data_IF_736030043582
#
_entry.id   IF_736030043582
#
_cell.length_a   1.000
_cell.length_b   1.000
_cell.length_c   1.000
_cell.angle_alpha   90.00
_cell.angle_beta   90.00
_cell.angle_gamma   90.00
#
_symmetry.space_group_name_H-M   'P 1'
#
loop_
_entity.id
_entity.type
_entity.pdbx_description
1 polymer ?
2 non-polymer ?
3 non-polymer ?
4 non-polymer ?
5 non-polymer ?
6 non-polymer ?
7 non-polymer ?
8 water ?
#
# COMPACT_ATOMS: atom_id res chain seq x y z
C UNK A 1 16.79 -21.97 -17.20
N UNK A 2 15.62 -22.59 -17.06
CA UNK A 2 15.27 -23.51 -15.98
C UNK A 2 15.54 -22.91 -14.60
N UNK A 3 14.81 -21.86 -14.28
CA UNK A 3 15.04 -21.15 -13.02
C UNK A 3 14.22 -21.74 -11.90
N UNK A 4 12.93 -22.02 -12.17
CA UNK A 4 12.02 -22.53 -11.18
C UNK A 4 11.30 -23.77 -11.70
N UNK A 5 10.13 -24.01 -11.11
CA UNK A 5 9.27 -25.14 -11.48
C UNK A 5 7.89 -24.61 -11.78
N UNK A 6 7.35 -25.00 -12.92
CA UNK A 6 6.06 -24.50 -13.40
C UNK A 6 4.95 -25.50 -13.07
N UNK A 7 3.78 -24.96 -12.73
CA UNK A 7 2.60 -25.76 -12.56
C UNK A 7 1.42 -25.05 -13.17
N UNK A 8 0.25 -25.69 -13.13
CA UNK A 8 -0.95 -25.04 -13.69
C UNK A 8 -1.33 -23.76 -12.97
N UNK A 9 -0.99 -23.60 -11.69
CA UNK A 9 -1.42 -22.44 -10.92
C UNK A 9 -0.30 -21.83 -10.08
N UNK A 10 0.96 -22.05 -10.43
CA UNK A 10 2.04 -21.57 -9.60
C UNK A 10 3.35 -21.51 -10.38
N UNK A 11 4.33 -20.86 -9.76
CA UNK A 11 5.72 -20.85 -10.23
C UNK A 11 6.61 -20.83 -8.99
N UNK A 12 7.16 -22.00 -8.66
CA UNK A 12 8.05 -22.13 -7.50
C UNK A 12 9.45 -21.71 -7.92
N UNK A 13 10.00 -20.64 -7.36
CA UNK A 13 11.33 -20.18 -7.80
C UNK A 13 12.47 -21.07 -7.33
N UNK A 14 12.44 -22.34 -7.74
CA UNK A 14 13.48 -23.29 -7.34
C UNK A 14 13.65 -24.32 -8.44
N UNK A 15 14.90 -24.56 -8.84
CA UNK A 15 15.18 -25.52 -9.90
C UNK A 15 14.75 -26.91 -9.47
N UNK A 16 14.36 -27.72 -10.46
CA UNK A 16 13.74 -29.01 -10.20
C UNK A 16 14.63 -30.18 -10.57
N UNK A 17 15.94 -29.95 -10.75
CA UNK A 17 16.83 -31.04 -11.11
C UNK A 17 16.93 -32.08 -10.01
N UNK A 18 16.62 -31.72 -8.77
CA UNK A 18 16.66 -32.66 -7.65
C UNK A 18 15.34 -33.38 -7.44
N UNK A 19 14.26 -32.94 -8.08
CA UNK A 19 12.98 -33.59 -7.92
C UNK A 19 12.33 -33.38 -6.56
N UNK A 20 12.62 -32.25 -5.90
CA UNK A 20 12.09 -32.01 -4.56
C UNK A 20 10.96 -30.99 -4.55
N UNK A 21 10.71 -30.30 -5.67
CA UNK A 21 9.71 -29.24 -5.68
C UNK A 21 8.31 -29.84 -5.58
N UNK A 22 7.48 -29.26 -4.73
CA UNK A 22 6.08 -29.65 -4.61
C UNK A 22 5.21 -28.44 -4.89
N UNK A 23 3.95 -28.71 -5.23
CA UNK A 23 2.98 -27.64 -5.41
C UNK A 23 2.86 -26.82 -4.13
N UNK A 24 2.98 -25.49 -4.21
CA UNK A 24 2.80 -24.67 -3.00
C UNK A 24 1.40 -24.74 -2.41
N UNK A 25 0.48 -25.48 -3.03
CA UNK A 25 -0.83 -25.71 -2.47
C UNK A 25 -0.96 -27.05 -1.78
N UNK A 26 0.12 -27.84 -1.72
CA UNK A 26 0.02 -29.22 -1.27
C UNK A 26 1.05 -29.60 -0.20
N UNK A 27 2.27 -29.07 -0.30
CA UNK A 27 3.33 -29.45 0.61
C UNK A 27 4.20 -28.23 0.95
N UNK A 28 4.80 -28.21 2.13
CA UNK A 28 5.63 -27.05 2.53
C UNK A 28 6.81 -26.84 1.59
N UNK A 29 7.23 -25.58 1.48
CA UNK A 29 8.32 -25.19 0.59
C UNK A 29 9.62 -24.98 1.35
N UNK A 30 10.01 -25.95 2.17
CA UNK A 30 11.19 -25.80 3.02
C UNK A 30 12.51 -25.88 2.25
N UNK A 31 12.47 -26.00 0.92
CA UNK A 31 13.67 -25.88 0.10
C UNK A 31 13.89 -24.46 -0.40
N UNK A 32 12.84 -23.63 -0.43
CA UNK A 32 13.02 -22.21 -0.70
C UNK A 32 13.71 -21.52 0.47
N UNK A 33 13.39 -21.94 1.70
CA UNK A 33 13.92 -21.31 2.89
C UNK A 33 13.84 -22.30 4.04
N UNK A 34 14.73 -22.12 5.02
CA UNK A 34 14.71 -22.98 6.20
C UNK A 34 13.43 -22.75 6.99
N UNK A 35 13.02 -23.73 7.81
CA UNK A 35 11.80 -23.53 8.61
C UNK A 35 11.83 -22.31 9.50
N UNK A 36 13.02 -21.90 9.98
CA UNK A 36 13.08 -20.71 10.82
C UNK A 36 12.83 -19.44 10.02
N UNK A 37 13.20 -19.44 8.74
CA UNK A 37 12.92 -18.29 7.89
C UNK A 37 11.44 -18.15 7.62
N UNK A 38 10.71 -19.27 7.55
CA UNK A 38 9.26 -19.18 7.50
C UNK A 38 8.69 -18.63 8.81
N UNK A 39 9.27 -19.02 9.94
CA UNK A 39 8.80 -18.51 11.23
C UNK A 39 9.07 -17.01 11.36
N UNK A 40 10.21 -16.55 10.85
CA UNK A 40 10.52 -15.12 10.88
C UNK A 40 9.57 -14.34 9.99
N UNK A 41 9.16 -14.92 8.86
CA UNK A 41 8.09 -14.33 8.07
C UNK A 41 6.82 -14.23 8.89
N UNK A 42 6.51 -15.28 9.66
CA UNK A 42 5.34 -15.24 10.53
C UNK A 42 5.49 -14.17 11.61
N UNK A 43 6.69 -14.05 12.18
CA UNK A 43 6.94 -13.02 13.17
C UNK A 43 6.77 -11.62 12.59
N UNK A 44 7.23 -11.42 11.35
CA UNK A 44 7.05 -10.13 10.71
C UNK A 44 5.57 -9.84 10.44
N UNK A 45 4.82 -10.87 10.06
CA UNK A 45 3.37 -10.71 9.93
C UNK A 45 2.74 -10.39 11.28
N UNK A 46 3.20 -11.06 12.34
CA UNK A 46 2.67 -10.80 13.68
C UNK A 46 2.96 -9.36 14.11
N UNK A 47 4.16 -8.87 13.80
CA UNK A 47 4.49 -7.48 14.11
C UNK A 47 3.57 -6.51 13.37
N UNK A 48 3.31 -6.78 12.09
CA UNK A 48 2.44 -5.90 11.32
C UNK A 48 1.00 -5.97 11.81
N UNK A 49 0.56 -7.11 12.36
CA UNK A 49 -0.80 -7.22 12.86
C UNK A 49 -0.92 -6.50 14.20
N UNK A 50 0.06 -6.69 15.09
CA UNK A 50 0.00 -6.07 16.41
C UNK A 50 0.16 -4.56 16.35
N UNK A 51 0.82 -4.05 15.32
CA UNK A 51 0.93 -2.60 15.10
C UNK A 51 -0.11 -2.07 14.12
N UNK A 52 -0.49 -2.86 13.11
CA UNK A 52 -1.35 -2.34 12.07
C UNK A 52 -2.80 -2.24 12.51
N UNK A 53 -3.33 -3.31 13.09
CA UNK A 53 -4.74 -3.30 13.48
C UNK A 53 -5.08 -2.24 14.51
N UNK A 54 -4.37 -2.13 15.65
CA UNK A 54 -4.77 -1.10 16.63
C UNK A 54 -4.71 0.32 16.08
N UNK A 55 -3.62 0.66 15.38
CA UNK A 55 -3.48 2.02 14.86
C UNK A 55 -4.60 2.34 13.86
N UNK A 56 -4.89 1.41 12.96
CA UNK A 56 -5.92 1.67 11.95
C UNK A 56 -7.32 1.55 12.51
N UNK A 57 -7.55 0.64 13.47
CA UNK A 57 -8.86 0.55 14.08
C UNK A 57 -9.12 1.74 15.00
N UNK A 58 -8.08 2.20 15.71
CA UNK A 58 -8.24 3.38 16.56
C UNK A 58 -8.57 4.62 15.74
N UNK A 59 -8.07 4.70 14.50
CA UNK A 59 -8.43 5.81 13.63
C UNK A 59 -9.93 5.82 13.33
N UNK A 60 -10.48 4.64 13.01
CA UNK A 60 -11.92 4.55 12.77
C UNK A 60 -12.71 4.79 14.05
N UNK A 61 -12.15 4.46 15.21
CA UNK A 61 -12.89 4.56 16.45
C UNK A 61 -12.97 6.01 16.94
N UNK A 62 -11.84 6.72 16.94
CA UNK A 62 -11.84 8.10 17.42
C UNK A 62 -12.63 9.02 16.50
N UNK A 63 -12.78 8.65 15.22
CA UNK A 63 -13.64 9.43 14.34
C UNK A 63 -15.10 9.34 14.78
N UNK A 64 -15.49 8.23 15.41
CA UNK A 64 -16.87 8.08 15.86
C UNK A 64 -17.15 8.93 17.09
N UNK A 65 -16.16 9.10 17.97
CA UNK A 65 -16.34 9.77 19.24
C UNK A 65 -16.06 11.27 19.20
N UNK A 66 -15.62 11.80 18.07
CA UNK A 66 -15.24 13.22 17.97
C UNK A 66 -15.84 13.80 16.69
N UNK A 67 -16.76 14.76 16.85
CA UNK A 67 -17.48 15.32 15.72
C UNK A 67 -16.58 16.17 14.84
N UNK A 68 -15.56 16.81 15.42
CA UNK A 68 -14.68 17.69 14.66
C UNK A 68 -13.83 16.92 13.65
N UNK A 69 -13.73 15.60 13.78
CA UNK A 69 -12.97 14.81 12.82
C UNK A 69 -13.77 14.51 11.56
N UNK A 70 -15.10 14.52 11.64
CA UNK A 70 -15.93 14.08 10.54
C UNK A 70 -16.18 15.19 9.53
N UNK A 71 -15.10 15.82 9.04
CA UNK A 71 -15.14 16.79 7.96
C UNK A 71 -14.87 16.11 6.62
N UNK A 72 -15.40 16.65 5.52
CA UNK A 72 -15.23 15.97 4.23
C UNK A 72 -13.77 15.74 3.84
N UNK A 73 -12.87 16.65 4.22
CA UNK A 73 -11.47 16.49 3.86
C UNK A 73 -10.82 15.31 4.58
N UNK A 74 -11.46 14.77 5.60
CA UNK A 74 -10.95 13.61 6.32
C UNK A 74 -11.57 12.29 5.87
N UNK A 75 -12.55 12.33 4.96
CA UNK A 75 -13.20 11.09 4.52
C UNK A 75 -12.19 10.16 3.87
N UNK A 76 -11.29 10.70 3.05
CA UNK A 76 -10.28 9.88 2.37
C UNK A 76 -9.31 9.24 3.35
N UNK A 77 -9.13 9.86 4.52
CA UNK A 77 -8.28 9.26 5.55
C UNK A 77 -8.95 8.04 6.17
N UNK A 78 -10.27 8.08 6.35
CA UNK A 78 -10.98 6.90 6.79
C UNK A 78 -10.88 5.78 5.77
N UNK A 79 -10.92 6.13 4.47
CA UNK A 79 -10.72 5.15 3.42
C UNK A 79 -9.35 4.50 3.52
N UNK A 80 -8.34 5.29 3.91
CA UNK A 80 -7.00 4.75 4.07
C UNK A 80 -6.95 3.73 5.20
N UNK A 81 -7.57 4.05 6.34
CA UNK A 81 -7.56 3.15 7.49
C UNK A 81 -8.30 1.86 7.17
N UNK A 82 -9.41 1.95 6.45
CA UNK A 82 -10.13 0.74 6.03
C UNK A 82 -9.28 -0.08 5.08
N UNK A 83 -8.56 0.58 4.16
CA UNK A 83 -7.71 -0.13 3.23
C UNK A 83 -6.62 -0.92 3.96
N UNK A 84 -6.00 -0.30 4.97
CA UNK A 84 -4.97 -0.99 5.73
C UNK A 84 -5.53 -2.17 6.50
N UNK A 85 -6.79 -2.09 6.94
CA UNK A 85 -7.43 -3.23 7.58
C UNK A 85 -7.64 -4.37 6.60
N UNK A 86 -7.87 -4.05 5.31
CA UNK A 86 -7.89 -5.09 4.28
C UNK A 86 -6.52 -5.75 4.16
N UNK A 87 -5.45 -4.93 4.19
CA UNK A 87 -4.10 -5.49 4.18
C UNK A 87 -3.83 -6.30 5.42
N UNK A 88 -4.34 -5.84 6.57
CA UNK A 88 -4.07 -6.52 7.83
C UNK A 88 -4.78 -7.86 7.89
N UNK A 89 -6.06 -7.88 7.52
CA UNK A 89 -6.84 -9.10 7.65
C UNK A 89 -6.83 -9.94 6.39
N UNK A 90 -6.91 -9.31 5.21
CA UNK A 90 -6.90 -10.07 3.98
C UNK A 90 -5.53 -10.62 3.62
N UNK A 91 -4.47 -9.90 3.98
CA UNK A 91 -3.14 -10.31 3.60
C UNK A 91 -2.28 -10.81 4.74
N UNK A 92 -2.07 -9.98 5.77
CA UNK A 92 -1.13 -10.32 6.82
C UNK A 92 -1.61 -11.51 7.63
N UNK A 93 -2.92 -11.57 7.90
CA UNK A 93 -3.46 -12.63 8.75
C UNK A 93 -3.36 -13.99 8.07
N UNK A 94 -3.81 -14.08 6.81
CA UNK A 94 -3.74 -15.34 6.09
C UNK A 94 -2.30 -15.79 5.90
N UNK A 95 -1.40 -14.84 5.61
CA UNK A 95 0.01 -15.18 5.45
C UNK A 95 0.60 -15.73 6.74
N UNK A 96 0.27 -15.12 7.88
CA UNK A 96 0.73 -15.64 9.16
C UNK A 96 0.26 -17.08 9.36
N UNK A 97 -0.92 -17.42 8.86
CA UNK A 97 -1.42 -18.79 8.99
C UNK A 97 -0.72 -19.72 8.00
N UNK A 98 -0.59 -19.31 6.74
CA UNK A 98 0.05 -20.16 5.75
C UNK A 98 1.55 -20.29 5.99
N UNK A 99 2.18 -19.23 6.51
CA UNK A 99 3.62 -19.28 6.73
C UNK A 99 3.98 -20.36 7.75
N UNK A 100 3.12 -20.57 8.76
CA UNK A 100 3.38 -21.58 9.77
C UNK A 100 3.16 -23.00 9.26
N UNK A 101 2.54 -23.18 8.09
CA UNK A 101 2.51 -24.46 7.42
C UNK A 101 3.69 -24.66 6.48
N UNK A 102 4.23 -23.58 5.93
CA UNK A 102 5.27 -23.66 4.92
C UNK A 102 4.77 -23.57 3.50
N UNK A 103 3.47 -23.46 3.29
CA UNK A 103 2.91 -23.36 1.95
C UNK A 103 1.50 -22.79 2.05
N UNK A 104 0.96 -22.38 0.90
CA UNK A 104 -0.36 -21.77 0.82
C UNK A 104 -1.39 -22.88 0.91
N UNK A 105 -1.89 -23.14 2.11
CA UNK A 105 -2.75 -24.29 2.38
C UNK A 105 -4.18 -24.11 1.89
N UNK A 106 -4.52 -22.93 1.37
CA UNK A 106 -5.89 -22.65 0.97
C UNK A 106 -6.18 -23.01 -0.49
N UNK A 107 -5.20 -23.54 -1.22
CA UNK A 107 -5.42 -23.96 -2.58
C UNK A 107 -5.54 -22.79 -3.54
N UNK A 108 -5.80 -23.10 -4.82
CA UNK A 108 -5.87 -22.01 -5.82
C UNK A 108 -7.04 -21.07 -5.61
N UNK A 109 -8.16 -21.55 -5.07
CA UNK A 109 -9.30 -20.68 -4.82
C UNK A 109 -8.97 -19.63 -3.77
N UNK A 110 -8.38 -20.05 -2.65
CA UNK A 110 -7.94 -19.09 -1.66
C UNK A 110 -6.85 -18.17 -2.14
N UNK A 111 -6.11 -18.59 -3.17
CA UNK A 111 -5.08 -17.74 -3.76
C UNK A 111 -5.70 -16.54 -4.44
N UNK A 112 -6.78 -16.74 -5.19
CA UNK A 112 -7.48 -15.62 -5.80
C UNK A 112 -8.12 -14.72 -4.75
N UNK A 113 -8.65 -15.30 -3.67
CA UNK A 113 -9.30 -14.50 -2.65
C UNK A 113 -8.28 -13.65 -1.89
N UNK A 114 -7.27 -14.29 -1.29
CA UNK A 114 -6.25 -13.54 -0.57
C UNK A 114 -5.51 -12.59 -1.49
N UNK A 115 -5.23 -13.03 -2.72
CA UNK A 115 -4.58 -12.14 -3.67
C UNK A 115 -5.41 -10.90 -3.95
N UNK A 116 -6.71 -11.09 -4.20
CA UNK A 116 -7.57 -9.95 -4.50
C UNK A 116 -7.63 -8.97 -3.33
N UNK A 117 -8.00 -9.46 -2.15
CA UNK A 117 -8.21 -8.55 -1.02
C UNK A 117 -6.93 -7.89 -0.56
N UNK A 118 -5.83 -8.64 -0.52
CA UNK A 118 -4.55 -8.04 -0.14
C UNK A 118 -4.08 -7.04 -1.19
N UNK A 119 -4.36 -7.30 -2.47
CA UNK A 119 -4.04 -6.33 -3.50
C UNK A 119 -5.02 -5.17 -3.47
N UNK A 120 -6.30 -5.46 -3.24
CA UNK A 120 -7.31 -4.40 -3.18
C UNK A 120 -7.00 -3.40 -2.06
N UNK A 121 -6.67 -3.92 -0.87
CA UNK A 121 -6.38 -3.03 0.24
C UNK A 121 -5.19 -2.13 -0.02
N UNK A 122 -4.10 -2.71 -0.53
CA UNK A 122 -2.93 -1.91 -0.86
C UNK A 122 -3.18 -0.94 -2.00
N UNK A 123 -4.05 -1.31 -2.94
CA UNK A 123 -4.35 -0.40 -4.04
C UNK A 123 -5.27 0.73 -3.60
N UNK A 124 -6.23 0.44 -2.71
CA UNK A 124 -7.07 1.50 -2.16
C UNK A 124 -6.22 2.51 -1.42
N UNK A 125 -5.22 2.03 -0.67
CA UNK A 125 -4.35 2.92 0.10
C UNK A 125 -3.52 3.80 -0.82
N UNK A 126 -2.92 3.21 -1.87
CA UNK A 126 -2.09 3.97 -2.79
C UNK A 126 -2.87 5.13 -3.41
N UNK A 127 -4.07 4.84 -3.91
CA UNK A 127 -4.87 5.88 -4.56
C UNK A 127 -5.54 6.80 -3.55
N UNK A 128 -5.71 6.37 -2.30
CA UNK A 128 -6.19 7.29 -1.27
C UNK A 128 -5.14 8.37 -1.01
N UNK A 129 -3.86 8.01 -1.03
CA UNK A 129 -2.80 9.01 -0.92
C UNK A 129 -2.80 9.93 -2.14
N UNK A 130 -3.04 9.36 -3.32
CA UNK A 130 -3.10 10.18 -4.54
C UNK A 130 -4.31 11.12 -4.48
N UNK A 131 -5.46 10.61 -4.03
CA UNK A 131 -6.67 11.42 -3.95
C UNK A 131 -6.49 12.53 -2.91
N UNK A 132 -5.93 12.21 -1.75
CA UNK A 132 -5.71 13.22 -0.73
C UNK A 132 -4.75 14.31 -1.23
N UNK A 133 -3.73 13.92 -1.99
CA UNK A 133 -2.82 14.91 -2.56
C UNK A 133 -3.56 15.83 -3.53
N UNK A 134 -4.50 15.28 -4.30
CA UNK A 134 -5.28 16.11 -5.21
C UNK A 134 -6.22 17.01 -4.43
N UNK A 135 -6.87 16.47 -3.39
CA UNK A 135 -7.81 17.25 -2.60
C UNK A 135 -7.11 18.44 -1.95
N UNK A 136 -5.97 18.21 -1.30
CA UNK A 136 -5.23 19.29 -0.67
C UNK A 136 -4.76 20.31 -1.70
N UNK A 137 -4.38 19.84 -2.89
CA UNK A 137 -3.96 20.77 -3.94
C UNK A 137 -5.10 21.68 -4.38
N UNK A 138 -6.30 21.11 -4.55
CA UNK A 138 -7.44 21.90 -5.01
C UNK A 138 -7.86 22.90 -3.95
N UNK A 139 -7.83 22.49 -2.67
CA UNK A 139 -8.27 23.37 -1.60
C UNK A 139 -7.28 24.53 -1.40
N UNK A 140 -5.99 24.28 -1.60
CA UNK A 140 -4.97 25.29 -1.30
C UNK A 140 -4.69 26.15 -2.53
N UNK A 141 -4.28 25.52 -3.62
CA UNK A 141 -3.91 26.26 -4.82
C UNK A 141 -5.10 26.88 -5.52
N UNK A 142 -6.32 26.40 -5.24
CA UNK A 142 -7.57 26.93 -5.80
C UNK A 142 -7.50 27.06 -7.31
N UNK A 143 -7.41 25.95 -8.06
CA UNK A 143 -7.34 26.04 -9.52
C UNK A 143 -8.67 26.29 -10.19
N UNK A 144 -9.78 26.14 -9.47
CA UNK A 144 -11.11 26.44 -9.98
C UNK A 144 -11.66 27.65 -9.25
N UNK A 145 -12.09 28.66 -10.01
CA UNK A 145 -12.31 30.00 -9.46
C UNK A 145 -13.41 29.99 -8.40
N UNK A 146 -14.58 29.44 -8.73
CA UNK A 146 -15.70 29.47 -7.79
C UNK A 146 -16.02 28.09 -7.27
N UNK A 147 -15.03 27.40 -6.69
CA UNK A 147 -15.17 26.02 -6.27
C UNK A 147 -14.96 25.89 -4.77
N UNK A 148 -15.84 25.11 -4.13
CA UNK A 148 -15.75 24.79 -2.72
C UNK A 148 -15.86 23.27 -2.56
N UNK A 149 -14.86 22.69 -1.89
CA UNK A 149 -14.80 21.23 -1.73
C UNK A 149 -15.74 20.80 -0.61
N UNK A 150 -16.76 20.03 -0.95
CA UNK A 150 -17.77 19.64 0.01
C UNK A 150 -17.91 18.14 0.20
N UNK A 151 -19.02 17.71 0.81
CA UNK A 151 -19.20 16.30 1.12
C UNK A 151 -19.36 15.47 -0.14
N UNK A 152 -20.07 16.00 -1.14
CA UNK A 152 -20.27 15.24 -2.38
C UNK A 152 -18.95 15.00 -3.10
N UNK A 153 -18.06 15.98 -3.11
CA UNK A 153 -16.78 15.81 -3.79
C UNK A 153 -15.91 14.80 -3.09
N UNK A 154 -15.91 14.79 -1.75
CA UNK A 154 -15.11 13.84 -1.00
C UNK A 154 -15.58 12.40 -1.23
N UNK A 155 -16.89 12.21 -1.40
CA UNK A 155 -17.41 10.89 -1.70
C UNK A 155 -16.92 10.40 -3.05
N UNK A 156 -16.90 11.29 -4.05
CA UNK A 156 -16.37 10.92 -5.36
C UNK A 156 -14.92 10.46 -5.25
N UNK A 157 -14.12 11.16 -4.46
CA UNK A 157 -12.71 10.79 -4.32
C UNK A 157 -12.53 9.41 -3.71
N UNK A 158 -13.32 9.10 -2.69
CA UNK A 158 -13.25 7.77 -2.07
C UNK A 158 -13.75 6.71 -3.05
N UNK A 159 -14.90 6.96 -3.70
CA UNK A 159 -15.41 6.03 -4.69
C UNK A 159 -14.46 5.88 -5.86
N UNK A 160 -13.67 6.92 -6.14
CA UNK A 160 -12.69 6.85 -7.22
C UNK A 160 -11.57 5.86 -6.88
N UNK A 161 -11.14 5.83 -5.62
CA UNK A 161 -10.12 4.87 -5.22
C UNK A 161 -10.61 3.44 -5.40
N UNK A 162 -11.90 3.20 -5.14
CA UNK A 162 -12.44 1.85 -5.31
C UNK A 162 -12.41 1.42 -6.77
N UNK A 163 -12.71 2.35 -7.69
CA UNK A 163 -12.65 2.04 -9.11
C UNK A 163 -11.21 1.76 -9.54
N UNK A 164 -10.25 2.55 -9.04
CA UNK A 164 -8.87 2.33 -9.41
C UNK A 164 -8.33 1.02 -8.83
N UNK A 165 -8.65 0.74 -7.56
CA UNK A 165 -8.19 -0.50 -6.94
C UNK A 165 -8.82 -1.71 -7.60
N UNK A 166 -10.11 -1.64 -7.92
CA UNK A 166 -10.73 -2.73 -8.68
C UNK A 166 -10.13 -2.84 -10.07
N UNK A 167 -9.73 -1.72 -10.67
CA UNK A 167 -9.09 -1.75 -11.98
C UNK A 167 -7.78 -2.51 -11.97
N UNK A 168 -7.15 -2.69 -10.81
CA UNK A 168 -5.91 -3.44 -10.70
C UNK A 168 -6.12 -4.84 -10.15
N UNK A 169 -7.00 -4.98 -9.15
CA UNK A 169 -7.16 -6.25 -8.46
C UNK A 169 -8.10 -7.21 -9.16
N UNK A 170 -9.04 -6.71 -9.98
CA UNK A 170 -10.04 -7.56 -10.61
C UNK A 170 -9.59 -8.24 -11.91
N UNK A 171 -8.82 -7.58 -12.79
CA UNK A 171 -8.43 -8.23 -14.07
C UNK A 171 -7.77 -9.58 -13.88
N UNK A 172 -6.89 -9.78 -12.88
CA UNK A 172 -6.34 -11.12 -12.68
C UNK A 172 -7.38 -12.19 -12.38
N UNK A 173 -8.57 -11.80 -11.93
CA UNK A 173 -9.63 -12.78 -11.68
C UNK A 173 -10.36 -13.19 -12.96
N UNK A 174 -10.22 -12.42 -14.04
CA UNK A 174 -11.02 -12.65 -15.24
C UNK A 174 -10.14 -12.91 -16.46
N UNK A 175 -8.83 -13.08 -16.28
CA UNK A 175 -7.96 -13.51 -17.35
C UNK A 175 -6.90 -12.53 -17.80
N UNK A 176 -6.76 -11.35 -17.19
CA UNK A 176 -5.65 -10.45 -17.50
C UNK A 176 -4.68 -10.52 -16.33
N UNK A 177 -3.52 -11.16 -16.56
CA UNK A 177 -2.61 -11.59 -15.52
C UNK A 177 -3.30 -12.63 -14.65
N UNK A 178 -2.76 -12.90 -13.46
CA UNK A 178 -3.30 -13.97 -12.61
C UNK A 178 -2.72 -13.82 -11.21
N UNK A 179 -3.35 -14.53 -10.27
CA UNK A 179 -2.87 -14.60 -8.89
C UNK A 179 -2.16 -15.93 -8.68
N UNK A 180 -0.90 -15.87 -8.26
CA UNK A 180 -0.10 -17.06 -7.97
C UNK A 180 0.62 -16.86 -6.64
N UNK A 181 1.00 -17.94 -5.98
CA UNK A 181 1.87 -17.80 -4.80
C UNK A 181 3.19 -17.15 -5.18
N UNK A 182 3.57 -16.14 -4.42
CA UNK A 182 4.77 -15.35 -4.68
C UNK A 182 5.82 -15.60 -3.62
N UNK A 183 7.08 -15.42 -4.01
CA UNK A 183 8.20 -15.56 -3.09
C UNK A 183 8.27 -16.92 -2.42
N UNK A 184 8.09 -16.93 -1.11
CA UNK A 184 8.07 -18.17 -0.34
C UNK A 184 6.77 -18.94 -0.49
N UNK A 185 5.88 -18.50 -1.39
CA UNK A 185 4.69 -19.24 -1.79
C UNK A 185 3.68 -19.41 -0.65
N UNK A 186 3.67 -18.48 0.30
CA UNK A 186 2.70 -18.49 1.38
C UNK A 186 1.61 -17.44 1.22
N UNK A 187 1.81 -16.46 0.35
CA UNK A 187 0.80 -15.45 0.03
C UNK A 187 0.66 -15.37 -1.48
N UNK A 188 -0.35 -14.62 -1.93
CA UNK A 188 -0.70 -14.57 -3.33
C UNK A 188 -0.79 -13.13 -3.80
N UNK A 189 -0.54 -12.93 -5.09
CA UNK A 189 -0.57 -11.60 -5.66
C UNK A 189 -0.43 -11.65 -7.17
N UNK A 190 -0.27 -10.46 -7.75
CA UNK A 190 -0.15 -10.36 -9.21
C UNK A 190 1.08 -11.15 -9.67
N UNK A 191 0.98 -11.71 -10.87
CA UNK A 191 2.07 -12.50 -11.45
C UNK A 191 2.97 -11.57 -12.25
N UNK A 192 4.04 -11.09 -11.62
CA UNK A 192 5.12 -10.40 -12.31
C UNK A 192 6.29 -11.34 -12.60
N UNK A 193 6.16 -12.62 -12.27
CA UNK A 193 7.27 -13.55 -12.28
C UNK A 193 7.28 -14.47 -13.50
N UNK A 194 6.17 -14.60 -14.21
CA UNK A 194 6.08 -15.43 -15.40
C UNK A 194 5.47 -14.63 -16.54
N UNK A 195 5.98 -14.81 -17.76
CA UNK A 195 5.36 -14.20 -18.95
C UNK A 195 4.21 -15.03 -19.50
N UNK A 196 3.25 -15.36 -18.64
CA UNK A 196 2.14 -16.23 -18.99
C UNK A 196 1.35 -15.66 -20.16
N UNK A 197 1.65 -16.14 -21.38
CA UNK A 197 1.06 -15.55 -22.57
C UNK A 197 -0.44 -15.79 -22.66
N UNK A 198 -0.94 -16.83 -21.98
CA UNK A 198 -2.37 -17.12 -22.05
C UNK A 198 -3.21 -16.03 -21.40
N UNK A 199 -2.64 -15.29 -20.45
CA UNK A 199 -3.36 -14.22 -19.76
C UNK A 199 -2.74 -12.85 -20.00
N UNK A 200 -1.80 -12.74 -20.94
CA UNK A 200 -1.16 -11.47 -21.31
C UNK A 200 -0.59 -10.77 -20.08
N UNK A 201 0.37 -11.44 -19.43
CA UNK A 201 0.99 -10.87 -18.24
C UNK A 201 1.84 -9.66 -18.59
N UNK A 202 2.47 -9.67 -19.77
CA UNK A 202 3.38 -8.58 -20.14
C UNK A 202 2.64 -7.25 -20.22
N UNK A 203 1.47 -7.25 -20.87
CA UNK A 203 0.73 -6.01 -21.02
C UNK A 203 0.17 -5.52 -19.69
N UNK A 204 -0.16 -6.44 -18.78
CA UNK A 204 -0.68 -6.01 -17.48
C UNK A 204 0.41 -5.37 -16.64
N UNK A 205 1.64 -5.88 -16.74
CA UNK A 205 2.78 -5.26 -16.04
C UNK A 205 3.02 -3.85 -16.55
N UNK A 206 2.96 -3.66 -17.87
CA UNK A 206 3.08 -2.33 -18.44
C UNK A 206 1.95 -1.44 -17.95
N UNK A 207 0.73 -1.94 -18.00
CA UNK A 207 -0.41 -1.17 -17.51
C UNK A 207 -0.26 -0.84 -16.03
N UNK A 208 0.20 -1.81 -15.23
CA UNK A 208 0.46 -1.55 -13.83
C UNK A 208 1.55 -0.50 -13.66
N UNK A 209 2.61 -0.60 -14.45
CA UNK A 209 3.73 0.33 -14.33
C UNK A 209 3.33 1.75 -14.73
N UNK A 210 2.53 1.88 -15.79
CA UNK A 210 2.17 3.21 -16.27
C UNK A 210 1.07 3.81 -15.41
N UNK A 211 -0.02 3.07 -15.22
CA UNK A 211 -1.21 3.63 -14.59
C UNK A 211 -1.10 3.61 -13.07
N UNK A 212 -0.61 2.52 -12.49
CA UNK A 212 -0.62 2.35 -11.05
C UNK A 212 0.75 2.54 -10.41
N UNK A 213 1.69 3.15 -11.12
CA UNK A 213 3.03 3.32 -10.58
C UNK A 213 3.63 4.66 -11.01
N UNK A 214 3.60 4.95 -12.31
CA UNK A 214 4.12 6.23 -12.79
C UNK A 214 3.11 7.35 -12.52
N UNK A 215 1.85 7.13 -12.91
CA UNK A 215 0.83 8.17 -12.72
C UNK A 215 0.65 8.56 -11.27
N UNK A 216 0.56 7.63 -10.30
CA UNK A 216 0.46 8.07 -8.90
C UNK A 216 1.64 8.92 -8.46
N UNK A 217 2.84 8.62 -8.94
CA UNK A 217 4.01 9.39 -8.56
C UNK A 217 3.93 10.81 -9.12
N UNK A 218 3.57 10.94 -10.40
CA UNK A 218 3.52 12.25 -11.02
C UNK A 218 2.46 13.12 -10.38
N UNK A 219 1.30 12.54 -10.07
CA UNK A 219 0.21 13.32 -9.47
C UNK A 219 0.61 13.82 -8.09
N UNK A 220 1.19 12.94 -7.27
CA UNK A 220 1.60 13.34 -5.93
C UNK A 220 2.66 14.42 -5.99
N UNK A 221 3.65 14.26 -6.86
CA UNK A 221 4.74 15.24 -6.92
C UNK A 221 4.24 16.59 -7.44
N UNK A 222 3.35 16.58 -8.43
CA UNK A 222 2.82 17.84 -8.95
C UNK A 222 1.97 18.55 -7.92
N UNK A 223 0.96 17.85 -7.37
CA UNK A 223 0.04 18.48 -6.43
C UNK A 223 0.79 19.09 -5.25
N UNK A 224 1.62 18.29 -4.59
CA UNK A 224 2.38 18.80 -3.45
C UNK A 224 3.42 19.82 -3.88
N UNK A 225 3.96 19.69 -5.09
CA UNK A 225 4.90 20.66 -5.61
C UNK A 225 4.27 22.03 -5.73
N UNK A 226 3.14 22.11 -6.43
CA UNK A 226 2.41 23.37 -6.52
C UNK A 226 1.92 23.83 -5.16
N UNK A 227 1.59 22.88 -4.26
CA UNK A 227 1.10 23.25 -2.94
C UNK A 227 2.17 23.98 -2.14
N UNK A 228 3.37 23.37 -2.03
CA UNK A 228 4.45 24.01 -1.31
C UNK A 228 4.85 25.32 -1.99
N UNK A 229 4.76 25.36 -3.32
CA UNK A 229 5.04 26.60 -4.04
C UNK A 229 4.04 27.68 -3.67
N UNK A 230 2.75 27.33 -3.65
CA UNK A 230 1.71 28.31 -3.31
C UNK A 230 1.85 28.78 -1.88
N UNK A 231 2.13 27.86 -0.95
CA UNK A 231 2.27 28.22 0.45
C UNK A 231 3.47 29.14 0.66
N UNK A 232 4.61 28.79 0.06
CA UNK A 232 5.80 29.63 0.20
C UNK A 232 5.60 30.99 -0.46
N UNK A 233 4.89 31.03 -1.57
CA UNK A 233 4.64 32.29 -2.26
C UNK A 233 3.76 33.20 -1.40
N UNK A 234 2.69 32.65 -0.84
CA UNK A 234 1.81 33.45 0.01
C UNK A 234 2.51 33.86 1.31
N UNK A 235 3.35 32.98 1.86
CA UNK A 235 4.08 33.31 3.07
C UNK A 235 5.11 34.41 2.82
N UNK A 236 5.67 34.47 1.62
CA UNK A 236 6.61 35.54 1.30
C UNK A 236 5.94 36.90 1.34
N UNK A 237 4.65 36.96 1.03
CA UNK A 237 3.90 38.22 1.10
C UNK A 237 3.51 38.61 2.51
N UNK A 238 3.73 37.74 3.49
CA UNK A 238 3.39 38.03 4.89
C UNK A 238 4.56 37.65 5.80
N UNK A 239 5.75 38.20 5.50
CA UNK A 239 6.91 37.87 6.32
C UNK A 239 6.88 38.53 7.69
N UNK A 240 5.96 39.47 7.93
CA UNK A 240 5.82 40.07 9.24
C UNK A 240 5.07 39.18 10.23
N UNK A 241 4.41 38.14 9.75
CA UNK A 241 3.66 37.22 10.61
C UNK A 241 4.55 36.02 10.92
N UNK A 242 4.93 35.89 12.20
CA UNK A 242 5.80 34.77 12.59
C UNK A 242 5.07 33.44 12.49
N UNK A 243 3.76 33.43 12.71
CA UNK A 243 3.01 32.19 12.61
C UNK A 243 2.86 31.75 11.16
N UNK A 244 2.67 32.71 10.25
CA UNK A 244 2.63 32.40 8.82
C UNK A 244 3.92 31.71 8.38
N UNK A 245 5.07 32.24 8.82
CA UNK A 245 6.34 31.59 8.51
C UNK A 245 6.45 30.25 9.21
N UNK A 246 5.94 30.15 10.44
CA UNK A 246 5.96 28.89 11.16
C UNK A 246 5.04 27.87 10.51
N UNK A 247 3.87 28.31 10.04
CA UNK A 247 2.97 27.41 9.32
C UNK A 247 3.57 26.98 7.99
N UNK A 248 4.25 27.90 7.30
CA UNK A 248 4.91 27.54 6.04
C UNK A 248 6.01 26.51 6.28
N UNK A 249 6.79 26.67 7.34
CA UNK A 249 7.88 25.73 7.62
C UNK A 249 7.35 24.33 7.93
N UNK A 250 6.25 24.24 8.70
CA UNK A 250 5.73 22.93 9.05
C UNK A 250 5.00 22.25 7.89
N UNK A 251 4.39 23.05 6.99
CA UNK A 251 3.78 22.46 5.80
C UNK A 251 4.86 21.90 4.89
N UNK A 252 5.98 22.62 4.75
CA UNK A 252 7.08 22.12 3.94
C UNK A 252 7.64 20.82 4.49
N UNK A 253 7.88 20.77 5.81
CA UNK A 253 8.44 19.56 6.41
C UNK A 253 7.49 18.38 6.28
N UNK A 254 6.17 18.64 6.35
CA UNK A 254 5.21 17.54 6.27
C UNK A 254 5.08 17.01 4.84
N UNK A 255 5.06 17.90 3.84
CA UNK A 255 5.05 17.44 2.46
C UNK A 255 6.30 16.64 2.15
N UNK A 256 7.45 17.08 2.66
CA UNK A 256 8.69 16.34 2.47
C UNK A 256 8.57 14.94 3.08
N UNK A 257 8.08 14.86 4.31
CA UNK A 257 7.94 13.57 4.98
C UNK A 257 7.05 12.63 4.17
N UNK A 258 5.94 13.14 3.65
CA UNK A 258 5.04 12.29 2.87
C UNK A 258 5.69 11.85 1.57
N UNK A 259 6.32 12.78 0.85
CA UNK A 259 6.97 12.45 -0.42
C UNK A 259 8.11 11.46 -0.19
N UNK A 260 8.88 11.64 0.89
CA UNK A 260 9.92 10.69 1.21
C UNK A 260 9.33 9.34 1.58
N UNK A 261 8.23 9.34 2.35
CA UNK A 261 7.58 8.08 2.72
C UNK A 261 7.03 7.37 1.50
N UNK A 262 6.52 8.11 0.52
CA UNK A 262 6.03 7.49 -0.70
C UNK A 262 7.17 6.89 -1.51
N UNK A 263 8.32 7.56 -1.56
CA UNK A 263 9.45 7.05 -2.32
C UNK A 263 10.06 5.81 -1.65
N UNK A 264 10.04 5.74 -0.32
CA UNK A 264 10.54 4.57 0.38
C UNK A 264 9.75 3.33 -0.01
N UNK A 265 8.46 3.50 -0.32
CA UNK A 265 7.67 2.40 -0.84
C UNK A 265 7.77 2.27 -2.35
N UNK A 266 8.15 3.36 -3.04
CA UNK A 266 8.17 3.39 -4.50
C UNK A 266 9.51 2.93 -5.07
N UNK A 267 10.62 3.46 -4.54
CA UNK A 267 11.92 3.17 -5.11
C UNK A 267 12.31 1.69 -5.11
N UNK A 268 11.99 0.87 -4.10
CA UNK A 268 12.32 -0.56 -4.21
C UNK A 268 11.78 -1.22 -5.48
N UNK A 269 10.55 -0.90 -5.88
CA UNK A 269 10.04 -1.45 -7.13
C UNK A 269 10.81 -0.89 -8.33
N UNK A 270 11.19 0.39 -8.26
CA UNK A 270 11.98 0.98 -9.33
C UNK A 270 13.38 0.39 -9.37
N UNK A 271 13.96 0.09 -8.20
CA UNK A 271 15.24 -0.60 -8.18
C UNK A 271 15.15 -2.01 -8.71
N UNK A 272 14.08 -2.73 -8.34
CA UNK A 272 13.84 -4.06 -8.90
C UNK A 272 13.48 -3.95 -10.37
N UNK A 273 12.73 -2.90 -10.76
CA UNK A 273 12.46 -2.65 -12.17
C UNK A 273 13.75 -2.50 -12.96
N UNK A 274 14.62 -1.57 -12.53
CA UNK A 274 15.86 -1.31 -13.24
C UNK A 274 16.76 -2.54 -13.28
N UNK A 275 16.67 -3.41 -12.28
CA UNK A 275 17.40 -4.67 -12.32
C UNK A 275 16.68 -5.70 -13.19
N UNK A 276 15.36 -5.58 -13.34
CA UNK A 276 14.65 -6.45 -14.27
C UNK A 276 14.64 -5.83 -15.67
N UNK A 277 14.60 -4.50 -15.77
CA UNK A 277 14.68 -3.83 -17.07
C UNK A 277 15.97 -4.20 -17.79
N UNK A 278 17.11 -3.95 -17.14
CA UNK A 278 18.38 -4.51 -17.58
C UNK A 278 18.52 -5.90 -16.96
N UNK A 279 19.71 -6.50 -17.09
CA UNK A 279 20.03 -7.77 -16.44
C UNK A 279 18.94 -8.83 -16.60
N UNK A 280 18.40 -8.97 -17.81
CA UNK A 280 17.23 -9.84 -18.01
C UNK A 280 17.67 -11.26 -18.32
N UNK A 281 18.74 -11.71 -17.68
CA UNK A 281 19.36 -12.97 -18.06
C UNK A 281 19.66 -13.93 -16.92
N UNK A 282 19.22 -13.60 -15.71
CA UNK A 282 19.48 -14.45 -14.57
C UNK A 282 18.20 -14.75 -13.80
N UNK A 283 18.27 -15.79 -12.98
CA UNK A 283 17.14 -16.18 -12.16
C UNK A 283 17.09 -15.32 -10.90
N UNK A 284 15.94 -14.70 -10.64
CA UNK A 284 15.74 -14.01 -9.38
C UNK A 284 15.30 -15.04 -8.35
N UNK A 285 16.10 -15.17 -7.29
CA UNK A 285 15.86 -16.18 -6.29
C UNK A 285 14.48 -16.07 -5.66
N UNK A 286 14.12 -17.07 -4.83
CA UNK A 286 12.78 -17.08 -4.22
C UNK A 286 12.53 -15.89 -3.30
N UNK A 287 13.20 -14.76 -3.53
CA UNK A 287 13.20 -13.63 -2.59
C UNK A 287 13.34 -12.30 -3.31
N UNK A 288 14.39 -12.15 -4.13
CA UNK A 288 14.86 -10.86 -4.63
C UNK A 288 13.73 -9.95 -5.13
N UNK A 289 12.99 -10.41 -6.14
CA UNK A 289 11.94 -9.59 -6.74
C UNK A 289 10.79 -9.27 -5.80
N UNK A 290 10.68 -9.99 -4.67
CA UNK A 290 9.62 -9.79 -3.70
C UNK A 290 10.09 -9.05 -2.46
N UNK A 291 11.24 -8.40 -2.53
CA UNK A 291 11.74 -7.56 -1.44
C UNK A 291 10.94 -6.27 -1.36
N UNK A 292 10.62 -5.59 -2.48
CA UNK A 292 9.72 -4.43 -2.37
C UNK A 292 8.39 -4.77 -1.72
N UNK A 293 7.84 -5.95 -2.02
CA UNK A 293 6.59 -6.38 -1.38
C UNK A 293 6.80 -6.59 0.11
N UNK A 294 7.95 -7.13 0.51
CA UNK A 294 8.21 -7.40 1.91
C UNK A 294 8.22 -6.12 2.74
N UNK A 295 8.64 -5.00 2.14
CA UNK A 295 8.70 -3.74 2.85
C UNK A 295 7.53 -2.81 2.55
N UNK A 296 6.84 -3.00 1.42
CA UNK A 296 5.65 -2.21 1.14
C UNK A 296 4.50 -2.56 2.07
N UNK A 297 4.52 -3.73 2.70
CA UNK A 297 3.49 -4.08 3.67
C UNK A 297 3.48 -3.10 4.84
N UNK A 298 4.67 -2.65 5.25
CA UNK A 298 4.80 -1.75 6.38
C UNK A 298 4.05 -0.44 6.18
N UNK A 299 3.66 -0.12 4.94
CA UNK A 299 2.81 1.04 4.73
C UNK A 299 1.48 0.92 5.45
N UNK A 300 1.08 -0.30 5.84
CA UNK A 300 -0.11 -0.43 6.68
C UNK A 300 0.11 0.10 8.08
N UNK A 301 1.36 0.35 8.47
CA UNK A 301 1.70 0.84 9.79
C UNK A 301 2.15 2.30 9.75
N UNK A 302 3.07 2.65 8.83
CA UNK A 302 3.63 4.00 8.86
C UNK A 302 2.77 5.02 8.13
N UNK A 303 1.90 4.60 7.20
CA UNK A 303 0.98 5.56 6.58
C UNK A 303 0.00 6.16 7.58
N UNK A 304 -0.68 5.37 8.44
CA UNK A 304 -1.52 6.01 9.46
C UNK A 304 -0.74 6.81 10.48
N UNK A 305 0.54 6.48 10.70
CA UNK A 305 1.35 7.26 11.63
C UNK A 305 1.66 8.63 11.05
N UNK A 306 1.90 8.70 9.74
CA UNK A 306 2.28 9.96 9.11
C UNK A 306 1.06 10.81 8.80
N UNK A 307 0.01 10.21 8.24
CA UNK A 307 -1.14 10.96 7.78
C UNK A 307 -2.22 11.15 8.84
N UNK A 308 -2.17 10.41 9.95
CA UNK A 308 -3.24 10.47 10.93
C UNK A 308 -2.70 10.81 12.31
N UNK A 309 -1.76 9.99 12.80
CA UNK A 309 -1.23 10.24 14.14
C UNK A 309 -0.44 11.53 14.24
N UNK A 310 0.06 12.06 13.12
CA UNK A 310 0.70 13.36 13.12
C UNK A 310 -0.25 14.48 12.75
N UNK A 311 -1.48 14.17 12.36
CA UNK A 311 -2.52 15.17 12.24
C UNK A 311 -2.82 15.71 13.63
N UNK A 312 -2.90 17.05 13.75
CA UNK A 312 -3.03 17.67 15.06
C UNK A 312 -4.34 17.28 15.72
N UNK A 313 -5.40 17.10 14.94
CA UNK A 313 -6.71 16.75 15.50
C UNK A 313 -6.73 15.33 16.02
N UNK A 314 -6.36 14.36 15.17
CA UNK A 314 -6.44 12.95 15.55
C UNK A 314 -5.62 12.63 16.79
N UNK A 315 -4.47 13.29 16.93
CA UNK A 315 -3.58 12.98 18.06
C UNK A 315 -4.25 13.28 19.39
N UNK A 316 -4.81 14.48 19.54
CA UNK A 316 -5.43 14.86 20.80
C UNK A 316 -6.67 14.01 21.09
N UNK A 317 -7.41 13.64 20.05
CA UNK A 317 -8.60 12.82 20.23
C UNK A 317 -8.25 11.38 20.59
N UNK A 318 -7.13 10.86 20.05
CA UNK A 318 -6.71 9.52 20.45
C UNK A 318 -6.21 9.51 21.88
N UNK A 319 -5.53 10.57 22.31
CA UNK A 319 -5.12 10.68 23.71
C UNK A 319 -6.35 10.77 24.61
N UNK A 320 -7.36 11.54 24.18
CA UNK A 320 -8.58 11.66 24.97
C UNK A 320 -9.31 10.33 25.07
N UNK A 321 -9.29 9.53 24.00
CA UNK A 321 -10.05 8.28 23.97
C UNK A 321 -9.36 7.21 24.81
N UNK A 322 -8.06 7.04 24.64
CA UNK A 322 -7.31 5.98 25.32
C UNK A 322 -7.37 6.11 26.84
N UNK A 323 -7.50 9.26 27.54
CA UNK A 323 -7.67 9.78 28.88
N UNK A 324 -9.91 7.48 28.00
CA UNK A 324 -10.94 7.36 29.02
C UNK A 324 -11.83 8.61 29.03
N UNK A 325 -11.19 9.77 29.13
CA UNK A 325 -11.95 11.01 29.17
C UNK A 325 -11.09 12.26 29.21
N UNK A 326 -10.10 12.30 30.11
CA UNK A 326 -9.25 13.47 30.26
C UNK A 326 -8.14 13.46 29.21
N UNK A 327 -7.05 14.18 29.50
CA UNK A 327 -5.79 14.20 28.74
C UNK A 327 -4.86 15.24 29.36
N UNK A 328 -3.56 15.01 29.37
CA UNK A 328 -2.63 16.03 29.87
C UNK A 328 -2.55 17.21 28.93
N UNK A 329 -2.83 18.40 29.45
CA UNK A 329 -2.84 19.62 28.65
C UNK A 329 -1.52 20.37 28.80
X LIG B 1 -4.71 8.38 29.40
X LIG B 1 -4.49 8.52 28.19
X LIG B 1 -4.90 7.05 30.06
X LIG B 1 -4.29 5.92 29.27
X LIG B 1 -4.31 4.61 30.02
X LIG B 1 -3.40 3.59 29.37
X LIG B 1 -1.96 4.04 29.46
X LIG B 1 -0.99 2.88 29.25
X LIG B 1 -0.98 2.42 27.80
X LIG B 1 0.03 1.30 27.60
X LIG B 1 0.22 0.98 26.14
X LIG B 1 1.43 0.10 25.91
X LIG B 1 1.04 -1.35 25.78
X LIG B 1 2.25 -2.21 25.47
X LIG B 1 1.84 -3.60 25.03
X LIG B 1 2.91 -4.22 24.15
X LIG B 1 2.47 -5.55 23.60
X LIG C 1 9.35 -32.17 -8.71
X LIG C 1 7.93 -32.14 -9.17
X LIG C 1 7.20 -33.39 -8.73
X LIG C 1 8.09 -34.63 -8.64
X LIG C 1 9.62 -34.45 -8.81
X LIG C 1 10.22 -35.48 -9.75
X LIG C 1 6.37 -30.26 -9.41
X LIG C 1 5.78 -29.05 -8.75
X LIG C 1 7.26 -30.95 -8.69
X LIG C 1 6.17 -33.66 -9.67
X LIG C 1 7.86 -35.28 -7.38
X LIG C 1 9.99 -33.17 -9.32
X LIG C 1 9.97 -35.16 -11.10
X LIG C 1 6.05 -30.59 -10.54
X LIG D 1 7.29 -37.64 -9.80
X LIG D 1 6.98 -38.21 -8.43
X LIG D 1 5.85 -39.21 -8.56
X LIG D 1 4.63 -38.54 -9.17
X LIG D 1 4.99 -37.81 -10.48
X LIG D 1 3.89 -36.90 -10.96
X LIG D 1 8.78 -38.24 -6.77
X LIG D 1 9.99 -38.97 -6.26
X LIG D 1 8.15 -38.80 -7.81
X LIG D 1 5.52 -39.74 -7.27
X LIG D 1 3.62 -39.50 -9.47
X LIG D 1 6.15 -36.96 -10.29
X LIG D 1 3.69 -37.02 -12.36
X LIG D 1 8.39 -37.19 -6.27
X LIG E 1 4.73 -42.44 -10.04
X LIG E 1 4.29 -42.46 -8.57
X LIG E 1 4.46 -43.86 -7.98
X LIG E 1 4.67 -44.97 -9.06
X LIG E 1 3.83 -44.69 -10.36
X LIG E 1 2.35 -45.00 -10.17
X LIG E 1 2.91 -42.14 -8.46
X LIG E 1 3.36 -44.19 -7.13
X LIG E 1 6.05 -45.13 -9.37
X LIG E 1 3.96 -43.31 -10.84
X LIG E 1 1.65 -43.78 -9.98
X LIG F 1 0.22 -43.07 -12.95
X LIG F 1 0.11 -44.62 -12.89
X LIG F 1 1.33 -45.25 -13.56
X LIG F 1 1.97 -44.32 -14.58
X LIG F 1 2.52 -43.07 -13.84
X LIG F 1 2.86 -41.90 -14.77
X LIG F 1 -1.04 -45.10 -13.60
X LIG F 1 1.01 -46.50 -14.17
X LIG F 1 3.03 -44.98 -15.24
X LIG F 1 1.55 -42.61 -12.84
X LIG F 1 3.57 -40.93 -14.01
X LIG G 1 6.37 -43.98 -4.50
X LIG G 1 7.27 -43.96 -5.77
X LIG G 1 7.41 -45.37 -6.38
X LIG G 1 6.80 -46.45 -5.49
X LIG G 1 5.32 -46.08 -5.28
X LIG G 1 4.54 -47.14 -4.51
X LIG G 1 8.60 -43.51 -5.50
X LIG G 1 8.77 -45.69 -6.68
X LIG G 1 6.87 -47.71 -6.13
X LIG G 1 5.21 -44.81 -4.58
X LIG G 1 3.15 -46.88 -4.70
X LIG H 1 1.16 -28.85 10.88
X LIG H 1 0.13 -27.87 10.97
X LIG H 1 0.57 -30.17 10.42
X LIG H 1 -0.36 -30.66 11.40
X LIG H 1 1.67 -31.21 10.19
X LIG H 1 1.10 -32.40 9.64
X LIG H 1 2.70 -30.64 9.23
X LIG H 1 3.79 -31.57 9.12
X LIG H 1 3.22 -29.29 9.73
X LIG H 1 2.14 -28.38 9.95
X LIG H 1 4.20 -28.65 8.73
X LIG H 1 3.48 -27.87 7.77
X LIG H 1 0.62 -26.64 11.53
X LIG H 1 -0.51 -25.64 11.61
X LIG H 1 -0.09 -24.37 12.34
X LIG H 1 -1.21 -23.34 12.32
X LIG H 1 -0.85 -22.14 13.19
X LIG H 1 -1.94 -21.08 13.13
X LIG H 1 -1.62 -19.89 14.03
X LIG H 1 -2.67 -18.81 13.88
X LIG I 1 1.55 -5.29 -3.23
X LIG I 1 1.89 -4.13 -2.48
X LIG I 1 2.81 -5.94 -3.79
X LIG I 1 3.48 -5.01 -4.66
X LIG I 1 2.47 -7.19 -4.57
X LIG I 1 3.68 -7.88 -4.91
X LIG I 1 1.58 -8.12 -3.75
X LIG I 1 1.04 -9.10 -4.64
X LIG I 1 0.41 -7.39 -3.08
X LIG I 1 0.86 -6.23 -2.38
X LIG I 1 -0.30 -8.31 -2.10
X LIG I 1 0.64 -8.80 -1.13
X LIG I 1 0.80 -3.21 -2.44
X LIG I 1 1.13 -2.10 -1.44
X LIG I 1 0.76 -0.73 -1.99
X LIG I 1 1.01 0.34 -0.93
X LIG I 1 0.99 1.74 -1.52
X LIG I 1 1.26 2.77 -0.42
X LIG I 1 2.42 3.68 -0.81
X LIG I 1 2.92 4.47 0.40
X LIG J 1 7.61 -12.75 0.78
X LIG J 1 8.77 -12.54 -0.02
X LIG J 1 6.55 -11.70 0.44
X LIG J 1 7.06 -10.38 0.69
X LIG J 1 5.28 -11.93 1.25
X LIG J 1 4.24 -11.14 0.70
X LIG J 1 4.84 -13.38 1.15
X LIG J 1 5.95 -14.39 1.34
X LIG J 1 7.10 -14.06 0.54
X LIG J 1 5.46 -15.78 0.94
X LIG J 1 4.04 -15.72 0.73
X LIG J 1 9.81 -13.45 0.33
X LIG J 1 11.12 -12.69 0.24
X LIG J 1 11.16 -11.53 1.23
X LIG J 1 12.60 -11.08 1.39
X LIG J 1 12.80 -10.10 2.54
X LIG J 1 14.27 -10.01 2.91
X LIG J 1 14.47 -9.19 4.19
X LIG J 1 15.85 -9.39 4.76
X LIG K 1 12.37 24.39 1.43
X LIG K 1 12.07 23.01 1.19
X LIG K 1 12.94 24.55 2.84
X LIG K 1 11.87 24.55 3.78
X LIG K 1 13.76 25.82 3.04
X LIG K 1 14.56 25.67 4.23
X LIG K 1 14.64 26.12 1.83
X LIG K 1 15.30 27.39 1.98
X LIG K 1 13.79 26.13 0.57
X LIG K 1 13.25 24.82 0.38
X LIG K 1 14.57 26.52 -0.68
X LIG K 1 13.77 26.31 -1.86
X LIG K 1 11.66 22.78 -0.16
X LIG K 1 11.20 21.34 -0.31
X LIG K 1 10.23 21.20 -1.47
X LIG K 1 9.40 19.94 -1.30
X LIG K 1 8.61 19.65 -2.56
X LIG K 1 7.95 18.29 -2.49
X LIG K 1 7.77 17.73 -3.89
X LIG K 1 6.34 17.27 -4.10
X LIG L 1 -4.19 -25.79 15.01
X LIG L 1 -5.26 -24.99 15.51
X LIG L 1 -3.90 -26.94 15.98
X LIG L 1 -3.50 -26.41 17.26
X LIG L 1 -2.82 -27.86 15.41
X LIG L 1 -2.60 -28.97 16.28
X LIG L 1 -3.24 -28.34 14.03
X LIG L 1 -2.20 -29.12 13.45
X LIG L 1 -3.54 -27.16 13.13
X LIG L 1 -4.54 -26.31 13.71
X LIG L 1 -4.02 -27.63 11.75
X LIG L 1 -2.98 -28.34 11.07
X LIG L 1 -5.68 -23.99 14.59
X LIG L 1 -6.54 -22.96 15.30
X LIG L 1 -5.79 -21.65 15.42
X LIG L 1 -6.21 -20.85 16.66
X LIG L 1 -5.03 -20.04 17.16
X LIG L 1 -5.49 -18.83 17.98
X LIG L 1 -4.30 -17.94 18.28
X LIG L 1 -4.76 -16.63 18.90
X LIG M 1 3.98 -3.57 -8.11
X LIG M 1 3.59 -1.17 -8.67
X LIG M 1 3.68 1.49 -4.80
X LIG M 1 2.05 0.99 -6.45
X LIG M 1 2.86 -0.75 -4.97
X LIG M 1 2.87 1.92 -5.84
X LIG M 1 3.69 0.18 -4.35
X LIG M 1 8.14 -2.86 -10.63
X LIG M 1 6.75 -3.48 -13.08
X LIG M 1 8.16 -3.48 -12.99
X LIG M 1 8.82 -3.18 -11.82
X LIG M 1 4.59 -2.72 -10.33
X LIG M 1 1.14 -1.30 -6.73
X LIG M 1 2.04 -0.34 -6.02
X LIG M 1 1.89 -2.51 -7.29
X LIG M 1 6.09 -3.16 -11.92
X LIG M 1 6.78 -2.85 -10.72
X LIG M 1 3.94 -3.89 -9.61
X LIG M 1 3.73 -1.48 -10.17
X LIG M 1 3.21 -2.34 -7.82
X LIG M 1 1.37 -3.61 -7.30
X LIG M 1 5.88 -2.57 -9.74
X LIG M 1 4.74 -3.07 -11.70
X LIG M 1 4.69 2.65 -4.03
#
# INVERSE_FOLDING_TARGET
XMCGTEGPNFYVPFSNKTGVVRSPFEAPQYYLAEPWQFSMLAAYMFLLIMLGFPINFLTLYVTVQHKKLRTPLNYILLNLAVADLFMVFGGFTTTLYTSLHGYFVFGPTGCNLEGFFATLGGEIALWSLVVLAIERYVVVCKPMSNFRFGENHAIMGVAFTWVMALACAAPPLVGWSRYIPEGMQCSCGIDYYTPHEETNNESFVIYMFVVHFIIPLIVIFFCYGQLVFTVKEAAAQQQESATTQKAEKEVTRMVIIMVIAFLICWLPYAGVAFYIFTHQGSCFGPIFMTIPAFFAKTSAVYNPVIYIMMNKQFRNCMVTTLCCGKNPL
PLM C1 O2 C2 C3 C4 C5 C6 C7 C8 C9 CA CB CC CD CE CF CG
NAG C1 C2 C3 C4 C5 C6 C7 C8 N2 O3 O4 O5 O6 O7
NAG C1 C2 C3 C4 C5 C6 C7 C8 N2 O3 O4 O5 O6 O7
BMA C1 C2 C3 C4 C5 C6 O2 O3 O4 O5 O6
MAN C1 C2 C3 C4 C5 C6 O2 O3 O4 O5 O6
MAN C1 C2 C3 C4 C5 C6 O2 O3 O4 O5 O6
BOG C1 O1 C2 O2 C3 O3 C4 O4 C5 O5 C6 O6 C1' C2' C3' C4' C5' C6' C7' C8'
BOG C1 O1 C2 O2 C3 O3 C4 O4 C5 O5 C6 O6 C1' C2' C3' C4' C5' C6' C7' C8'
BOG C1 O1 C2 O2 C3 O3 C4 C5 O5 C6 O6 C1' C2' C3' C4' C5' C6' C7' C8'
BOG C1 O1 C2 O2 C3 O3 C4 O4 C5 O5 C6 O6 C1' C2' C3' C4' C5' C6' C7' C8'
BOG C1 O1 C2 O2 C3 O3 C4 O4 C5 O5 C6 O6 C1' C2' C3' C4' C5' C6' C7' C8'
DLH C10 C11 C15 C17 C18 C19 C20 C21 C22 C23 C24 C1 C12 C14 C3 C6 C7 C8 C9 N2 O13 O4 O5 CL
#
